data_IF_402048403574
#
_entry.id   IF_402048403574
#
_cell.length_a   1.000
_cell.length_b   1.000
_cell.length_c   1.000
_cell.angle_alpha   90.00
_cell.angle_beta   90.00
_cell.angle_gamma   90.00
#
_symmetry.space_group_name_H-M   'P 1'
#
loop_
_entity.id
_entity.type
_entity.pdbx_description
1 polymer ?
#
# COMPACT_ATOMS: atom_id res chain seq x y z
N UNK A 1 -18.26 -10.64 14.22
CA UNK A 1 -17.73 -9.92 12.49
C UNK A 1 -18.49 -10.25 11.54
N UNK A 2 -19.31 -9.42 11.20
CA UNK A 2 -19.81 -9.37 9.88
C UNK A 2 -19.62 -9.71 8.63
N UNK A 3 -19.88 -10.66 8.06
CA UNK A 3 -19.05 -11.76 6.89
C UNK A 3 -20.43 -11.69 5.67
N UNK A 4 -20.59 -10.92 4.90
CA UNK A 4 -21.55 -10.77 3.91
C UNK A 4 -22.93 -10.86 4.61
N UNK A 5 -24.06 -11.64 4.05
CA UNK A 5 -25.24 -11.66 4.96
C UNK A 5 -24.88 -12.81 6.35
N UNK A 6 -23.82 -13.08 6.89
CA UNK A 6 -24.00 -13.65 7.74
C UNK A 6 -23.21 -12.84 9.10
N UNK A 7 -23.67 -13.05 10.37
CA UNK A 7 -22.92 -12.57 11.75
C UNK A 7 -22.53 -13.62 12.33
N UNK A 8 -20.66 -13.59 12.66
CA UNK A 8 -19.65 -14.42 12.95
C UNK A 8 -19.89 -14.09 14.60
N UNK A 9 -20.30 -14.94 15.57
CA UNK A 9 -19.39 -14.99 16.93
C UNK A 9 -18.60 -15.75 17.20
N UNK A 10 -17.41 -15.88 18.04
CA UNK A 10 -16.34 -16.45 18.36
C UNK A 10 -16.37 -16.71 19.73
N UNK A 11 -16.57 -18.59 19.93
CA UNK A 11 -16.48 -18.84 21.66
C UNK A 11 -15.53 -18.79 21.59
N UNK A 12 -14.16 -19.24 21.00
CA UNK A 12 -12.85 -19.38 21.36
C UNK A 12 -12.26 -19.24 19.99
N UNK A 13 -11.07 -18.53 20.40
CA UNK A 13 -9.90 -18.37 19.42
C UNK A 13 -8.58 -17.83 19.70
N UNK A 14 -7.66 -19.12 19.39
CA UNK A 14 -6.52 -19.00 19.54
C UNK A 14 -5.53 -18.71 18.42
N UNK A 15 -4.38 -18.12 18.72
CA UNK A 15 -3.75 -17.65 17.30
C UNK A 15 -2.14 -17.66 17.98
N UNK A 16 -1.33 -18.78 17.48
CA UNK A 16 -0.10 -18.76 17.87
C UNK A 16 1.39 -18.40 16.80
N UNK A 17 1.96 -17.70 17.17
CA UNK A 17 2.98 -17.63 15.99
C UNK A 17 4.39 -18.76 16.47
N UNK A 18 4.84 -18.97 15.60
CA UNK A 18 6.41 -19.61 15.82
C UNK A 18 7.17 -19.82 14.30
N UNK A 19 7.83 -18.80 14.69
CA UNK A 19 8.90 -18.30 13.57
C UNK A 19 8.08 -17.72 12.18
N UNK A 20 8.39 -18.28 10.78
CA UNK A 20 7.40 -17.86 10.13
C UNK A 20 5.85 -18.66 10.31
N UNK A 21 5.96 -19.74 11.03
CA UNK A 21 5.09 -20.93 11.24
C UNK A 21 3.92 -19.94 12.22
N UNK A 22 2.56 -20.32 11.31
CA UNK A 22 1.33 -19.55 12.24
C UNK A 22 0.67 -20.61 12.61
N UNK A 23 -0.54 -21.05 13.62
CA UNK A 23 -1.39 -21.79 13.97
C UNK A 23 -2.53 -20.86 14.48
N UNK A 24 -3.71 -21.21 13.80
CA UNK A 24 -5.26 -20.38 14.62
C UNK A 24 -5.87 -21.83 14.77
N UNK A 25 -6.58 -21.73 15.72
CA UNK A 25 -7.72 -22.56 16.10
C UNK A 25 -8.51 -21.54 16.83
N UNK A 26 -10.20 -21.75 16.15
CA UNK A 26 -11.13 -21.54 16.89
C UNK A 26 -12.73 -22.29 16.60
N UNK A 27 -13.52 -21.34 17.51
CA UNK A 27 -14.94 -22.01 17.34
C UNK A 27 -15.52 -20.69 17.12
N UNK A 28 -16.67 -21.17 16.70
CA UNK A 28 -17.29 -19.80 16.11
C UNK A 28 -19.13 -20.27 15.39
N UNK A 29 -20.00 -19.66 16.01
CA UNK A 29 -21.22 -19.69 15.29
C UNK A 29 -21.51 -18.76 14.39
N UNK A 30 -22.26 -19.06 13.31
CA UNK A 30 -22.24 -18.51 12.27
C UNK A 30 -23.42 -18.56 11.91
N UNK A 31 -24.41 -17.04 12.03
CA UNK A 31 -25.68 -17.37 12.04
C UNK A 31 -26.38 -16.06 10.34
N UNK A 32 -26.99 -17.10 9.32
CA UNK A 32 -27.60 -15.86 8.49
C UNK A 32 -28.75 -14.90 9.21
N UNK A 33 -28.50 -13.74 8.40
CA UNK A 33 -28.95 -12.75 8.85
C UNK A 33 -30.46 -12.96 7.75
N UNK A 34 -30.84 -13.86 6.84
CA UNK A 34 -31.97 -13.78 6.00
C UNK A 34 -32.69 -14.93 6.28
N UNK A 35 -31.80 -15.80 6.50
CA UNK A 35 -32.88 -17.41 7.05
C UNK A 35 -32.94 -17.46 8.75
N UNK A 36 -31.93 -16.62 9.24
CA UNK A 36 -31.84 -16.87 10.91
C UNK A 36 -31.58 -18.63 11.64
N UNK A 37 -30.96 -19.22 10.28
CA UNK A 37 -30.32 -20.18 10.21
C UNK A 37 -28.59 -19.84 11.24
N UNK A 38 -28.32 -20.86 12.06
CA UNK A 38 -27.88 -21.27 12.34
C UNK A 38 -26.40 -22.18 13.00
N UNK A 39 -25.11 -22.05 12.74
CA UNK A 39 -24.25 -23.26 12.48
C UNK A 39 -23.39 -23.11 13.38
N UNK A 40 -22.95 -24.16 14.35
CA UNK A 40 -21.68 -23.99 14.57
C UNK A 40 -20.09 -24.67 13.98
N UNK A 41 -19.34 -23.97 14.19
CA UNK A 41 -18.09 -24.55 13.16
C UNK A 41 -16.80 -24.39 14.18
N UNK A 42 -16.21 -25.54 14.39
CA UNK A 42 -14.59 -25.80 14.82
C UNK A 42 -14.01 -25.35 13.62
N UNK A 43 -13.21 -24.75 13.70
CA UNK A 43 -11.54 -24.51 12.70
C UNK A 43 -9.84 -25.01 13.15
N UNK A 44 -9.00 -25.42 12.62
CA UNK A 44 -7.77 -25.33 12.66
C UNK A 44 -7.12 -25.10 11.30
N UNK A 45 -6.54 -23.70 11.24
CA UNK A 45 -5.56 -23.20 10.63
C UNK A 45 -4.05 -23.54 10.49
N UNK A 46 -3.29 -23.95 10.01
CA UNK A 46 -1.63 -23.78 9.73
C UNK A 46 -1.30 -23.27 8.49
N UNK A 47 -0.63 -22.33 8.94
CA UNK A 47 0.33 -21.55 7.76
C UNK A 47 1.68 -22.45 7.98
N UNK A 48 2.35 -22.92 7.45
CA UNK A 48 3.96 -22.97 6.73
C UNK A 48 4.39 -21.89 6.11
N UNK A 49 3.94 -20.79 5.67
CA UNK A 49 5.06 -19.94 5.37
C UNK A 49 4.60 -20.31 3.39
N UNK A 50 4.98 -18.61 2.73
CA UNK A 50 4.62 -18.19 1.82
C UNK A 50 3.29 -18.67 1.19
N UNK A 51 3.12 -19.59 0.29
CA UNK A 51 1.41 -19.87 0.17
C UNK A 51 1.16 -20.81 0.58
N UNK A 52 1.66 -21.91 1.38
CA UNK A 52 1.61 -22.91 2.77
C UNK A 52 0.47 -22.64 3.47
N UNK A 53 -1.03 -23.43 3.58
CA UNK A 53 -1.90 -22.73 4.36
C UNK A 53 -2.84 -24.13 4.18
N UNK A 54 -3.40 -24.52 5.21
CA UNK A 54 -3.65 -26.09 5.43
C UNK A 54 -4.59 -25.19 6.39
N UNK A 55 -5.68 -25.57 6.21
CA UNK A 55 -7.53 -25.49 7.32
C UNK A 55 -7.97 -26.90 7.00
N UNK A 56 -8.45 -27.04 8.45
CA UNK A 56 -9.46 -28.13 8.32
C UNK A 56 -10.63 -27.20 9.57
N UNK A 57 -12.07 -27.35 8.87
CA UNK A 57 -13.43 -27.78 9.62
C UNK A 57 -14.24 -28.34 9.79
N UNK A 58 -14.72 -28.63 10.59
CA UNK A 58 -15.77 -29.72 11.05
C UNK A 58 -16.86 -28.79 11.70
N UNK A 59 -18.25 -29.46 11.72
CA UNK A 59 -19.53 -28.82 11.73
C UNK A 59 -19.77 -29.53 13.11
N UNK A 60 -20.52 -28.66 13.87
CA UNK A 60 -21.27 -29.30 15.40
C UNK A 60 -20.43 -30.00 15.98
N UNK A 61 -19.27 -29.90 16.31
CA UNK A 61 -18.03 -30.29 17.26
C UNK A 61 -18.44 -30.26 18.50
N UNK A 62 -18.31 -30.69 19.42
CA UNK A 62 -18.98 -30.37 21.16
C UNK A 62 -18.07 -29.74 22.07
N UNK A 63 -17.99 -28.96 22.59
CA UNK A 63 -16.86 -28.25 23.54
C UNK A 63 -16.00 -28.89 23.84
N UNK A 64 -16.41 -30.22 24.78
CA UNK A 64 -15.42 -30.73 25.01
C UNK A 64 -14.12 -31.20 24.30
N UNK A 65 -14.61 -32.04 23.07
CA UNK A 65 -13.70 -32.50 21.94
C UNK A 65 -12.59 -30.84 21.81
N UNK A 66 -13.74 -29.93 21.11
CA UNK A 66 -12.94 -28.85 20.50
C UNK A 66 -11.68 -28.52 21.65
N UNK A 67 -12.07 -28.28 22.95
CA UNK A 67 -10.87 -27.60 23.76
C UNK A 67 -9.78 -29.06 24.23
N UNK A 68 -10.53 -30.22 24.39
CA UNK A 68 -8.80 -31.14 24.39
C UNK A 68 -8.37 -31.11 22.88
N UNK A 69 -8.85 -31.05 21.53
CA UNK A 69 -7.84 -30.52 20.61
C UNK A 69 -7.60 -29.42 20.41
N UNK A 70 -8.01 -28.17 21.33
CA UNK A 70 -6.84 -27.09 21.19
C UNK A 70 -5.92 -27.29 22.21
N UNK A 71 -5.91 -27.74 23.10
CA UNK A 71 -4.46 -27.67 23.81
C UNK A 71 -3.73 -28.73 23.45
N UNK A 72 -3.99 -30.44 22.87
CA UNK A 72 -2.96 -30.76 21.96
C UNK A 72 -2.51 -30.12 20.62
N UNK A 73 -3.17 -29.48 19.65
CA UNK A 73 -2.43 -28.83 18.76
C UNK A 73 -1.46 -27.91 19.08
N UNK A 74 -1.94 -27.03 20.15
CA UNK A 74 -1.25 -25.98 21.05
C UNK A 74 -0.30 -26.75 21.65
N UNK A 75 0.19 -27.76 22.13
CA UNK A 75 1.37 -28.35 22.86
C UNK A 75 1.84 -28.76 21.84
N UNK A 76 1.67 -29.62 20.49
CA UNK A 76 2.58 -29.90 19.77
C UNK A 76 3.26 -28.49 18.80
N UNK A 77 2.13 -27.73 18.66
CA UNK A 77 2.62 -26.82 17.88
C UNK A 77 4.43 -25.70 18.44
N UNK A 78 3.93 -26.08 19.71
CA UNK A 78 4.83 -25.41 20.56
C UNK A 78 6.16 -25.95 20.58
N UNK A 79 5.89 -27.15 20.62
CA UNK A 79 6.83 -28.16 20.95
C UNK A 79 7.54 -28.09 19.28
N UNK A 80 6.92 -28.09 18.20
CA UNK A 80 7.58 -27.20 16.82
C UNK A 80 7.53 -28.98 16.12
N UNK A 81 6.41 -30.07 16.51
CA UNK A 81 6.23 -31.01 15.82
C UNK A 81 4.95 -30.68 14.83
N UNK A 82 5.64 -30.08 13.71
CA UNK A 82 4.66 -30.23 12.52
C UNK A 82 3.69 -31.40 12.02
N UNK A 83 4.17 -32.16 12.19
CA UNK A 83 3.51 -33.71 11.86
C UNK A 83 2.73 -34.34 13.24
N UNK A 84 2.58 -34.07 13.72
CA UNK A 84 1.53 -33.64 14.75
C UNK A 84 0.81 -33.10 14.94
N UNK A 85 1.00 -31.80 14.62
CA UNK A 85 -0.03 -30.91 14.46
C UNK A 85 -1.01 -31.36 13.53
N UNK A 86 -0.41 -31.59 12.08
CA UNK A 86 -1.11 -32.22 10.98
C UNK A 86 -2.07 -33.68 11.52
N UNK A 87 -1.64 -34.07 12.11
CA UNK A 87 -1.92 -35.61 12.59
C UNK A 87 -2.92 -35.04 13.44
N UNK A 88 -3.05 -34.46 14.38
CA UNK A 88 -4.27 -33.95 15.25
C UNK A 88 -5.00 -32.90 14.06
N UNK A 89 -4.79 -32.57 13.50
CA UNK A 89 -6.10 -31.99 12.43
C UNK A 89 -6.66 -32.67 11.50
N UNK A 90 -5.96 -34.23 11.04
CA UNK A 90 -6.72 -35.08 10.18
C UNK A 90 -7.57 -35.57 11.34
N UNK A 91 -7.06 -36.31 12.74
CA UNK A 91 -8.15 -37.08 13.57
C UNK A 91 -8.99 -36.13 13.95
N UNK A 92 -8.93 -35.01 14.06
CA UNK A 92 -10.30 -34.34 14.85
C UNK A 92 -11.24 -33.79 13.66
N UNK A 93 -10.66 -33.33 12.43
CA UNK A 93 -11.22 -32.94 11.52
C UNK A 93 -11.57 -33.61 10.33
N UNK A 94 -11.04 -34.80 10.06
CA UNK A 94 -11.27 -35.62 8.94
C UNK A 94 -9.62 -35.38 7.80
N UNK A 95 -10.51 -35.83 6.71
CA UNK A 95 -9.27 -36.16 5.56
C UNK A 95 -9.31 -34.52 5.06
N UNK A 96 -10.48 -33.85 4.88
CA UNK A 96 -10.64 -32.51 4.17
C UNK A 96 -9.94 -31.45 4.18
N UNK A 97 -8.92 -30.99 3.57
CA UNK A 97 -8.07 -29.94 3.62
C UNK A 97 -8.69 -29.19 2.81
N UNK A 98 -8.64 -27.86 3.72
CA UNK A 98 -8.42 -26.70 2.36
C UNK A 98 -7.69 -25.43 2.21
N UNK A 99 -7.23 -25.42 1.17
CA UNK A 99 -5.70 -24.62 0.66
C UNK A 99 -6.44 -23.28 0.39
N UNK A 100 -5.31 -22.41 0.14
CA UNK A 100 -5.48 -21.37 -0.24
C UNK A 100 -5.73 -21.46 -1.61
N UNK A 101 -5.98 -22.62 -2.80
CA UNK A 101 -6.02 -22.74 -4.13
C UNK A 101 -8.05 -23.06 -4.31
N UNK A 102 -8.41 -23.25 -2.33
CA UNK A 102 -10.53 -23.35 -2.87
C UNK A 102 -10.51 -22.08 -2.14
N UNK A 103 -9.80 -21.10 -2.02
CA UNK A 103 -10.16 -19.43 -2.00
C UNK A 103 -11.29 -19.20 -2.91
N UNK A 104 -12.14 -17.91 -2.69
CA UNK A 104 -12.53 -16.83 -3.77
C UNK A 104 -11.49 -15.90 -4.11
N UNK A 105 -11.51 -16.24 -5.13
CA UNK A 105 -10.32 -15.78 -6.17
C UNK A 105 -10.19 -14.17 -5.46
N UNK A 106 -10.89 -13.39 -4.95
CA UNK A 106 -10.71 -12.26 -4.41
C UNK A 106 -9.76 -12.35 -3.18
N UNK A 107 -10.50 -12.93 -2.54
CA UNK A 107 -9.74 -13.29 -1.30
C UNK A 107 -8.33 -14.17 -1.61
N UNK A 108 -8.31 -14.98 -2.67
CA UNK A 108 -7.38 -15.49 -2.81
C UNK A 108 -5.58 -14.61 -3.59
N UNK A 109 -6.50 -13.01 -3.91
CA UNK A 109 -5.93 -12.14 -4.40
C UNK A 109 -5.53 -11.02 -3.40
N UNK A 110 -6.04 -10.97 -2.36
CA UNK A 110 -5.57 -10.41 -1.06
C UNK A 110 -4.57 -11.19 -0.26
N UNK A 111 -5.02 -12.18 0.51
CA UNK A 111 -3.91 -13.05 0.40
C UNK A 111 -2.18 -13.17 0.33
N UNK A 112 -2.51 -13.73 -1.45
CA UNK A 112 -1.44 -13.61 -2.20
C UNK A 112 -0.35 -12.26 -1.79
N UNK A 113 -1.16 -10.81 -2.39
CA UNK A 113 -0.68 -9.55 -2.28
C UNK A 113 -0.17 -9.04 -0.66
N UNK A 114 -0.70 -9.38 0.62
CA UNK A 114 -0.17 -9.92 1.53
C UNK A 114 0.90 -10.83 1.78
N UNK A 115 1.15 -11.54 1.39
CA UNK A 115 2.24 -12.65 0.98
C UNK A 115 3.57 -11.97 0.46
N UNK A 116 3.25 -11.14 -0.34
CA UNK A 116 4.53 -10.90 -1.43
C UNK A 116 4.69 -10.04 -0.81
N UNK A 117 3.48 -8.87 -0.38
CA UNK A 117 4.21 -7.52 0.24
C UNK A 117 5.43 -7.49 0.31
N UNK A 118 5.53 -8.32 1.81
CA UNK A 118 6.96 -8.62 2.79
C UNK A 118 7.88 -9.42 2.25
N UNK A 119 7.62 -10.04 1.19
CA UNK A 119 8.93 -9.76 0.23
C UNK A 119 9.48 -8.82 -1.17
N UNK A 120 8.47 -7.65 -1.44
CA UNK A 120 8.71 -6.70 -1.81
C UNK A 120 9.53 -5.72 -1.02
N UNK A 121 9.04 -5.44 0.34
CA UNK A 121 9.56 -4.65 0.91
C UNK A 121 11.05 -5.38 1.34
N UNK A 122 11.50 -6.55 1.40
CA UNK A 122 12.64 -6.92 1.45
C UNK A 122 13.65 -6.77 0.89
N UNK A 123 12.97 -7.21 -0.42
CA UNK A 123 13.83 -7.07 -1.74
C UNK A 123 13.95 -5.05 -2.20
N UNK A 124 13.36 -4.01 -1.56
CA UNK A 124 13.49 -3.00 -1.70
C UNK A 124 14.56 -2.29 -0.94
N UNK A 125 14.75 -3.12 0.42
CA UNK A 125 15.71 -2.56 1.03
C UNK A 125 17.08 -3.12 0.53
N UNK A 126 17.18 -4.51 -0.01
CA UNK A 126 18.34 -5.16 -0.44
C UNK A 126 18.65 -4.23 -1.67
N UNK A 127 17.49 -3.73 -2.64
CA UNK A 127 17.97 -2.83 -3.94
C UNK A 127 18.47 -1.38 -3.34
N UNK A 128 18.05 -1.10 -2.19
CA UNK A 128 18.13 0.25 -1.54
C UNK A 128 19.96 0.40 -1.06
N UNK A 129 20.60 -0.49 -0.36
CA UNK A 129 21.52 -1.36 0.06
C UNK A 129 22.49 -0.91 -1.30
N UNK A 130 22.13 -1.76 -2.38
CA UNK A 130 22.85 -1.32 -3.31
C UNK A 130 23.02 -0.15 -4.21
N UNK A 131 22.16 0.47 -4.01
CA UNK A 131 22.20 2.15 -4.51
C UNK A 131 23.11 2.73 -3.83
N UNK A 132 22.76 3.07 -2.29
CA UNK A 132 23.10 3.72 -1.40
C UNK A 132 25.02 3.44 -1.49
N UNK A 133 25.22 2.14 -1.05
CA UNK A 133 26.66 1.74 -0.89
C UNK A 133 27.48 1.19 -1.70
N UNK A 134 27.13 1.24 -3.48
CA UNK A 134 27.57 1.96 -4.53
C UNK A 134 27.31 3.14 -5.39
N UNK A 135 26.86 4.14 -4.56
CA UNK A 135 26.27 5.07 -5.09
C UNK A 135 27.38 5.75 -5.93
N UNK A 136 28.83 6.15 -5.44
CA UNK A 136 29.71 7.34 -5.41
C UNK A 136 30.90 6.01 -6.89
N UNK A 137 31.06 4.67 -6.14
CA UNK A 137 31.28 4.12 -7.67
C UNK A 137 30.82 3.98 -8.56
N UNK A 138 29.23 4.31 -8.73
CA UNK A 138 28.32 4.09 -10.08
C UNK A 138 28.50 5.59 -10.50
N UNK A 139 28.69 6.44 -9.91
CA UNK A 139 28.93 7.79 -10.26
C UNK A 139 30.11 8.16 -10.79
N UNK A 140 31.27 7.46 -9.92
CA UNK A 140 32.29 7.34 -11.10
C UNK A 140 32.98 6.90 -12.17
N UNK A 141 31.90 5.71 -12.86
CA UNK A 141 31.89 5.42 -13.63
C UNK A 141 31.54 5.99 -14.37
N UNK A 142 30.03 6.57 -14.44
CA UNK A 142 29.46 7.21 -15.07
C UNK A 142 29.96 8.50 -15.51
N UNK A 143 30.67 9.06 -14.80
CA UNK A 143 31.52 10.07 -14.99
C UNK A 143 32.41 10.24 -15.91
N UNK A 144 33.16 9.28 -15.92
CA UNK A 144 34.31 8.70 -16.57
C UNK A 144 33.98 8.36 -18.49
N UNK A 145 32.54 8.18 -18.39
CA UNK A 145 31.87 7.69 -19.94
C UNK A 145 31.72 6.33 -19.98
N UNK A 146 31.75 5.97 -18.60
CA UNK A 146 32.04 4.49 -18.73
C UNK A 146 30.54 3.65 -18.72
N UNK A 147 30.14 2.94 -19.41
CA UNK A 147 28.56 2.32 -18.88
C UNK A 147 28.57 1.53 -17.36
N UNK A 148 27.91 2.35 -17.40
CA UNK A 148 27.38 1.71 -15.97
C UNK A 148 26.59 0.22 -16.02
N UNK A 149 27.46 -1.12 -15.14
CA UNK A 149 26.62 -2.24 -15.23
C UNK A 149 25.20 -2.24 -15.44
N UNK A 150 24.76 -2.87 -15.85
CA UNK A 150 22.81 -3.06 -15.95
C UNK A 150 22.49 -3.58 -14.36
N UNK A 151 22.66 -4.19 -13.65
CA UNK A 151 22.22 -4.45 -12.70
C UNK A 151 22.33 -3.37 -11.88
N UNK A 152 23.26 -2.49 -11.45
CA UNK A 152 22.97 -1.25 -10.97
C UNK A 152 22.39 -0.48 -11.47
N UNK A 153 22.11 -0.20 -12.84
CA UNK A 153 21.17 0.90 -13.38
C UNK A 153 20.04 0.33 -12.85
N UNK A 154 19.27 -0.84 -13.01
CA UNK A 154 18.00 -1.77 -12.38
C UNK A 154 17.96 -1.09 -10.91
N UNK A 155 18.98 -1.18 -10.59
CA UNK A 155 18.48 -0.93 -8.52
C UNK A 155 18.49 0.17 -8.95
N UNK A 156 18.97 1.43 -9.48
CA UNK A 156 18.64 2.72 -9.38
C UNK A 156 17.34 3.20 -9.64
N UNK A 157 17.32 2.44 -11.05
CA UNK A 157 15.47 2.51 -11.84
C UNK A 157 14.52 2.47 -10.80
N UNK A 158 14.33 0.99 -10.16
CA UNK A 158 13.33 0.78 -9.55
C UNK A 158 13.32 2.05 -8.03
N UNK A 159 14.50 2.17 -7.32
CA UNK A 159 14.60 2.94 -6.04
C UNK A 159 14.17 4.60 -6.17
N UNK A 160 14.45 5.21 -6.98
CA UNK A 160 14.32 6.49 -8.16
C UNK A 160 12.63 6.13 -8.16
N UNK A 161 11.91 5.45 -8.85
CA UNK A 161 10.36 4.97 -8.96
C UNK A 161 9.90 4.95 -8.07
N UNK A 162 10.33 4.20 -6.90
CA UNK A 162 9.51 3.96 -5.83
C UNK A 162 9.82 5.29 -5.12
N UNK A 163 10.76 5.78 -4.61
CA UNK A 163 10.65 6.95 -4.05
C UNK A 163 9.92 8.05 -4.61
N UNK A 164 9.97 8.68 -5.87
CA UNK A 164 9.04 9.33 -6.31
C UNK A 164 7.69 9.30 -6.12
N UNK A 165 7.21 8.17 -6.42
CA UNK A 165 5.71 7.28 -6.25
C UNK A 165 5.38 7.65 -4.57
N UNK A 166 6.22 7.40 -3.86
CA UNK A 166 5.88 7.52 -2.34
C UNK A 166 5.70 9.07 -1.83
N UNK A 167 6.36 9.76 -2.56
CA UNK A 167 6.17 11.47 -2.13
C UNK A 167 4.99 11.39 -2.40
N UNK A 168 4.31 11.41 -3.35
CA UNK A 168 3.11 11.42 -3.45
C UNK A 168 1.63 10.92 -3.19
N UNK A 169 1.97 9.62 -2.96
CA UNK A 169 1.23 8.93 -1.92
C UNK A 169 1.28 9.11 -0.23
N UNK A 170 2.43 9.52 0.28
CA UNK A 170 2.31 9.48 1.98
C UNK A 170 2.19 11.05 2.22
N UNK A 171 1.07 11.62 1.91
CA UNK A 171 0.28 12.71 2.77
C UNK A 171 1.05 13.72 2.79
N UNK A 172 2.41 14.24 3.00
CA UNK A 172 3.22 15.31 3.01
C UNK A 172 4.64 15.63 1.36
N UNK A 173 4.04 16.62 0.64
CA UNK A 173 4.85 16.61 -0.35
C UNK A 173 6.57 17.43 0.02
N UNK A 174 7.43 16.62 0.35
CA UNK A 174 8.90 17.55 0.29
C UNK A 174 9.41 18.06 -0.83
N UNK A 175 9.25 19.48 -0.86
CA UNK A 175 10.10 19.72 -2.25
C UNK A 175 11.48 19.33 -2.19
N UNK A 176 11.83 19.19 -0.84
CA UNK A 176 13.72 19.26 -1.03
C UNK A 176 14.15 17.89 -1.75
N UNK A 177 13.04 17.11 -0.88
CA UNK A 177 13.50 15.06 -1.34
C UNK A 177 13.41 15.01 -2.96
N UNK A 178 11.83 15.78 -3.18
CA UNK A 178 10.92 15.93 -4.55
C UNK A 178 12.14 16.55 -6.05
N UNK A 179 12.91 17.66 -5.51
CA UNK A 179 13.95 17.92 -6.33
C UNK A 179 15.50 17.11 -6.26
N UNK A 180 16.04 16.43 -5.10
CA UNK A 180 16.52 15.68 -4.93
C UNK A 180 16.39 14.26 -6.21
N UNK A 181 15.17 14.03 -5.88
CA UNK A 181 14.45 12.54 -6.50
C UNK A 181 14.79 12.87 -8.24
N UNK A 182 13.96 14.13 -8.27
CA UNK A 182 14.08 14.70 -9.99
C UNK A 182 15.74 14.50 -10.54
N UNK A 183 16.17 15.52 -9.62
CA UNK A 183 18.18 15.41 -10.05
C UNK A 183 18.18 14.23 -10.13
N UNK A 184 18.08 12.91 -9.77
CA UNK A 184 18.47 11.75 -9.93
C UNK A 184 17.84 11.08 -11.16
N UNK A 185 16.70 11.05 -11.19
CA UNK A 185 16.33 10.70 -12.45
C UNK A 185 16.20 11.25 -13.66
N UNK A 186 16.69 12.16 -14.11
CA UNK A 186 17.13 12.92 -15.32
C UNK A 186 18.66 12.44 -15.24
N UNK A 187 19.29 12.87 -13.80
CA UNK A 187 21.09 11.98 -14.23
C UNK A 187 21.05 10.79 -14.51
N UNK A 188 20.29 10.10 -14.42
CA UNK A 188 20.24 8.21 -14.79
C UNK A 188 19.47 7.78 -15.78
N UNK A 189 18.85 9.03 -16.37
CA UNK A 189 17.70 8.70 -17.58
C UNK A 189 16.37 7.58 -16.82
N UNK A 190 16.07 7.47 -16.06
CA UNK A 190 15.30 6.42 -15.37
C UNK A 190 14.17 6.75 -16.16
N UNK A 191 13.25 5.54 -16.58
CA UNK A 191 12.27 5.94 -17.60
C UNK A 191 10.92 5.39 -16.22
N UNK A 192 9.73 5.82 -16.00
CA UNK A 192 8.91 5.51 -14.71
C UNK A 192 8.59 4.12 -15.73
N UNK A 193 8.45 3.01 -14.31
CA UNK A 193 8.07 1.55 -14.26
C UNK A 193 6.74 1.17 -14.70
N UNK A 194 5.68 2.26 -13.47
CA UNK A 194 4.37 2.60 -13.59
C UNK A 194 3.69 4.00 -14.03
N UNK A 195 4.03 4.59 -15.00
CA UNK A 195 3.43 5.48 -15.83
C UNK A 195 2.02 5.90 -15.06
N UNK A 196 1.15 5.02 -14.91
CA UNK A 196 -0.32 5.15 -14.97
C UNK A 196 -0.70 5.30 -13.04
N UNK A 197 0.37 4.53 -12.39
CA UNK A 197 -0.24 5.00 -10.99
C UNK A 197 0.63 5.76 -10.96
N UNK A 198 1.86 6.13 -11.35
CA UNK A 198 2.70 7.90 -11.04
C UNK A 198 1.23 8.99 -11.46
N UNK A 199 0.82 8.84 -12.49
CA UNK A 199 -0.01 10.31 -13.17
C UNK A 199 -1.27 10.18 -11.86
N UNK A 200 -1.80 9.21 -11.86
CA UNK A 200 -2.76 8.91 -10.56
C UNK A 200 -2.37 9.53 -9.27
N UNK A 201 -1.42 8.90 -8.56
CA UNK A 201 -1.25 9.35 -7.56
C UNK A 201 -0.35 10.73 -7.67
N UNK A 202 -0.11 11.38 -8.65
CA UNK A 202 0.74 12.92 -8.40
C UNK A 202 -0.64 13.68 -8.78
N UNK A 203 -1.56 13.53 -9.89
CA UNK A 203 -2.80 14.21 -9.84
C UNK A 203 -3.47 14.26 -8.47
N UNK A 204 -3.88 13.24 -8.07
CA UNK A 204 -4.85 13.07 -6.66
C UNK A 204 -4.15 13.77 -5.53
N UNK A 205 -2.62 14.24 -5.65
CA UNK A 205 -1.97 14.76 -4.78
C UNK A 205 -2.48 16.03 -4.34
N UNK A 206 -1.88 16.38 -6.05
CA UNK A 206 -1.83 17.74 -6.62
C UNK A 206 -3.48 18.42 -5.85
N UNK A 207 -4.51 17.32 -6.35
CA UNK A 207 -5.83 17.86 -5.79
C UNK A 207 -5.99 18.13 -4.75
N UNK A 208 -5.51 17.29 -3.60
CA UNK A 208 -5.76 17.66 -2.47
C UNK A 208 -5.06 18.62 -1.72
N UNK A 209 -3.45 18.83 -2.64
CA UNK A 209 -2.90 20.81 -1.97
C UNK A 209 -4.17 20.91 -2.37
N UNK A 210 -4.31 21.76 -3.75
CA UNK A 210 -4.87 22.81 -3.85
C UNK A 210 -6.45 22.58 -2.93
N UNK A 211 -7.06 21.54 -2.76
CA UNK A 211 -8.63 21.71 -1.54
C UNK A 211 -7.75 22.26 -0.12
N UNK A 212 -6.64 22.35 0.09
CA UNK A 212 -6.24 22.82 1.27
C UNK A 212 -5.63 24.11 1.37
N UNK A 213 -6.02 24.50 0.62
CA UNK A 213 -5.47 26.46 0.06
C UNK A 213 -6.52 27.09 0.97
N UNK A 214 -6.04 27.92 1.88
CA UNK A 214 -6.63 28.79 2.13
C UNK A 214 -5.96 30.24 1.70
N UNK A 215 -6.93 31.51 2.38
CA UNK A 215 -6.24 32.83 1.57
C UNK A 215 -5.17 33.23 2.39
N UNK A 216 -5.08 32.50 3.76
CA UNK A 216 -3.86 33.18 4.63
C UNK A 216 -2.26 33.29 4.12
N UNK A 217 -1.65 33.93 4.67
CA UNK A 217 -0.21 34.35 4.24
C UNK A 217 0.41 33.10 4.90
N UNK A 218 0.24 32.14 6.05
CA UNK A 218 1.26 30.58 6.19
C UNK A 218 1.01 30.01 5.03
N UNK A 219 -0.08 30.15 4.10
CA UNK A 219 -0.21 28.93 2.96
C UNK A 219 0.22 29.14 1.38
N UNK A 220 0.87 30.87 2.15
CA UNK A 220 1.32 31.10 0.14
C UNK A 220 3.06 30.58 0.22
N UNK A 221 3.72 30.06 1.40
CA UNK A 221 4.94 28.72 1.25
C UNK A 221 4.02 27.66 0.56
N UNK A 222 3.00 26.99 1.02
CA UNK A 222 2.65 26.18 0.56
C UNK A 222 2.38 26.44 -0.94
N UNK A 223 1.95 26.94 -1.43
CA UNK A 223 1.38 27.52 -2.57
C UNK A 223 2.35 27.89 -3.55
N UNK A 224 3.48 28.25 -2.91
CA UNK A 224 5.12 28.45 -4.13
C UNK A 224 5.59 26.88 -3.96
N UNK A 225 5.14 26.24 -2.99
CA UNK A 225 5.99 25.28 -2.98
C UNK A 225 5.22 23.95 -4.13
N UNK A 226 3.80 24.33 -4.25
CA UNK A 226 2.77 23.31 -5.09
C UNK A 226 3.39 23.89 -6.58
N UNK A 227 3.77 25.21 -6.57
CA UNK A 227 4.00 26.01 -8.10
C UNK A 227 5.19 25.13 -8.40
N UNK A 228 6.18 24.98 -7.54
CA UNK A 228 7.41 24.44 -7.95
C UNK A 228 7.22 23.17 -8.40
N UNK A 229 6.92 22.53 -7.67
CA UNK A 229 6.12 21.07 -7.62
C UNK A 229 5.90 20.44 -9.31
N UNK A 230 4.62 21.80 -9.39
CA UNK A 230 3.78 21.42 -10.79
C UNK A 230 5.12 21.66 -12.11
N UNK A 231 5.83 22.83 -12.17
CA UNK A 231 6.88 23.04 -12.70
C UNK A 231 7.90 21.95 -12.79
N UNK A 232 7.99 21.25 -12.10
CA UNK A 232 8.70 19.89 -11.66
C UNK A 232 8.13 18.64 -12.92
N UNK A 233 6.97 18.39 -12.70
CA UNK A 233 6.22 17.76 -13.15
C UNK A 233 5.80 17.98 -14.56
N UNK A 234 5.97 19.06 -14.78
CA UNK A 234 5.47 19.22 -16.38
C UNK A 234 6.58 19.41 -17.39
N UNK A 235 8.23 19.66 -16.66
CA UNK A 235 9.17 19.31 -17.64
C UNK A 235 9.62 17.51 -17.16
N UNK A 236 9.02 16.92 -17.12
CA UNK A 236 8.83 15.68 -17.15
C UNK A 236 8.25 14.99 -18.23
N UNK A 237 7.73 15.81 -18.71
CA UNK A 237 6.46 15.82 -20.11
C UNK A 237 5.90 14.72 -20.06
N UNK A 238 5.31 14.40 -18.69
CA UNK A 238 4.00 13.57 -18.75
C UNK A 238 2.54 14.33 -19.09
N UNK A 239 1.65 13.56 -19.80
CA UNK A 239 0.81 13.71 -19.80
C UNK A 239 -0.35 13.88 -18.93
N UNK A 240 -0.12 14.79 -17.71
CA UNK A 240 -1.07 14.50 -15.97
C UNK A 240 -2.44 15.31 -16.42
N UNK A 241 -3.49 14.26 -16.16
CA UNK A 241 -4.73 14.87 -16.31
C UNK A 241 -5.03 15.62 -14.81
N UNK A 242 -5.15 17.12 -14.95
CA UNK A 242 -5.63 17.92 -13.62
C UNK A 242 -6.90 18.31 -13.57
N UNK A 243 -8.09 18.06 -14.47
CA UNK A 243 -9.50 18.36 -14.70
C UNK A 243 -9.66 18.41 -13.06
N UNK A 244 -9.68 17.43 -11.94
CA UNK A 244 -10.45 18.01 -10.86
C UNK A 244 -9.71 19.31 -10.09
N UNK A 245 -8.53 19.41 -10.14
CA UNK A 245 -7.57 20.44 -9.48
C UNK A 245 -8.15 21.62 -10.40
N UNK A 246 -8.39 21.67 -11.41
CA UNK A 246 -8.38 23.00 -12.75
C UNK A 246 -10.00 23.51 -12.20
N UNK A 247 -10.81 22.15 -12.02
CA UNK A 247 -12.34 22.96 -11.22
C UNK A 247 -12.49 23.72 -9.92
N UNK A 248 -11.51 23.01 -9.44
CA UNK A 248 -11.50 23.31 -7.81
C UNK A 248 -10.48 24.85 -8.13
N UNK A 249 -9.72 24.93 -8.57
CA UNK A 249 -8.86 26.15 -8.59
C UNK A 249 -9.76 27.19 -9.69
N UNK A 250 -10.84 27.12 -10.28
CA UNK A 250 -11.58 27.86 -10.91
C UNK A 250 -12.72 28.19 -10.05
N UNK A 251 -13.45 27.39 -9.52
CA UNK A 251 -14.24 27.79 -8.26
C UNK A 251 -13.73 28.93 -7.28
N UNK A 252 -12.13 28.71 -6.60
CA UNK A 252 -12.04 29.46 -6.18
C UNK A 252 -12.12 31.03 -6.92
N UNK A 253 -11.43 31.07 -7.83
CA UNK A 253 -11.16 31.79 -8.88
C UNK A 253 -12.56 32.82 -9.49
N UNK A 254 -13.49 31.85 -9.59
CA UNK A 254 -14.73 32.48 -9.36
C UNK A 254 -15.40 33.24 -8.25
N UNK A 255 -15.43 32.27 -7.16
CA UNK A 255 -15.58 33.11 -5.85
C UNK A 255 -14.79 34.54 -5.51
N UNK A 256 -13.62 34.75 -5.93
CA UNK A 256 -12.84 36.35 -6.34
C UNK A 256 -13.20 36.88 -6.94
N UNK A 257 -13.79 36.60 -8.02
CA UNK A 257 -14.41 37.91 -9.17
C UNK A 257 -15.84 38.07 -8.58
N UNK A 258 -16.15 37.28 -7.85
CA UNK A 258 -17.79 37.50 -7.36
C UNK A 258 -17.55 38.43 -5.70
N UNK A 259 -16.56 38.45 -5.62
CA UNK A 259 -16.23 39.27 -3.94
C UNK A 259 -16.33 38.12 -2.50
N UNK A 260 -16.69 36.81 -3.08
CA UNK A 260 -16.68 36.10 -2.32
C UNK A 260 -15.41 36.25 -0.93
N UNK A 261 -14.45 36.67 -1.44
CA UNK A 261 -13.08 36.53 -0.98
C UNK A 261 -11.97 37.60 -1.30
N UNK A 262 -10.89 37.56 -0.48
CA UNK A 262 -9.86 38.50 -0.68
C UNK A 262 -8.70 38.03 -0.22
N UNK A 263 -7.53 38.15 -1.56
CA UNK A 263 -6.61 37.46 -0.92
C UNK A 263 -5.87 38.49 -0.40
N UNK A 264 -5.10 37.99 0.69
CA UNK A 264 -4.05 38.03 1.55
C UNK A 264 -2.96 39.53 1.60
N UNK A 265 -2.63 38.92 0.31
CA UNK A 265 -1.11 39.60 0.42
C UNK A 265 -1.17 39.96 -1.70
N UNK A 266 -0.58 40.64 -2.05
CA UNK A 266 -0.22 41.00 -3.70
C UNK A 266 0.80 39.69 -3.83
N UNK A 267 1.37 38.90 -3.26
CA UNK A 267 2.32 37.94 -3.41
C UNK A 267 1.03 36.69 -3.64
N UNK A 268 0.50 36.33 -2.68
CA UNK A 268 -0.21 35.51 -2.74
C UNK A 268 -1.32 36.10 -4.43
N UNK A 269 -1.77 36.68 -5.08
CA UNK A 269 -2.55 37.35 -5.68
C UNK A 269 -1.62 36.60 -7.11
N UNK A 270 -0.51 37.18 -7.44
CA UNK A 270 0.51 36.22 -8.21
C UNK A 270 1.34 35.24 -8.19
N UNK A 271 0.97 34.29 -6.91
CA UNK A 271 1.05 32.90 -6.86
C UNK A 271 -0.09 32.06 -7.13
N UNK A 272 -1.06 32.71 -6.77
CA UNK A 272 -2.37 32.20 -7.22
C UNK A 272 -2.83 32.07 -8.95
N UNK A 273 -2.26 33.01 -9.27
CA UNK A 273 -2.94 33.69 -10.88
C UNK A 273 -1.56 32.55 -11.98
N UNK A 274 -0.21 32.64 -11.22
CA UNK A 274 0.94 31.78 -11.45
C UNK A 274 0.12 29.85 -11.55
N UNK A 275 -0.54 29.22 -10.68
CA UNK A 275 -0.73 27.97 -10.24
C UNK A 275 -1.71 27.90 -11.42
N UNK A 276 -2.89 28.88 -11.41
CA UNK A 276 -3.90 28.68 -13.01
C UNK A 276 -2.90 28.58 -13.97
N UNK A 277 -2.00 29.43 -14.75
CA UNK A 277 -1.72 28.95 -15.81
C UNK A 277 -0.79 27.43 -15.71
N UNK A 278 0.10 27.67 -14.61
CA UNK A 278 0.74 26.10 -14.66
C UNK A 278 -0.82 24.95 -14.47
N UNK A 279 -1.91 25.31 -14.26
CA UNK A 279 -2.39 24.23 -14.47
C UNK A 279 -3.62 24.34 -15.97
N UNK A 280 -2.98 25.42 -16.53
CA UNK A 280 -4.18 25.52 -17.94
C UNK A 280 -5.47 26.07 -17.74
N UNK A 281 -5.69 26.52 -17.09
CA UNK A 281 -6.82 27.54 -16.80
C UNK A 281 -6.60 28.39 -17.24
N UNK A 282 -7.86 29.30 -17.59
CA UNK A 282 -8.33 30.50 -18.37
C UNK A 282 -8.25 31.50 -17.21
N UNK A 283 -7.18 32.17 -16.44
CA UNK A 283 -6.64 33.03 -15.28
C UNK A 283 -7.75 34.44 -15.99
#
# INVERSE_FOLDING_TARGET
>A
LEFFNYIAESEAYYRLPAGTHRLAVGRATIRSKATFSERQFSFAVLYLGQHHIIGNLMLDMNREDFDEMAEKIREAFRSTNLGEVIGIMQQYFGEDKYTIQQLFRDEKRKILQQITQKSLDQMENEMRSIYNDHYQLMRGIAMDDIPVPEFYRSAVEFIVNRDLLRQFENGNLNIRELRRLYAEFRRWNVSLIDEQAFKLAASERVFKEIQQLDTNEADLERLQALIIILEMLESLNFNLDFWRSQNTYYFMLQGYKKGEWVFASKDWEEAFMKLGQLLKVRV
#
